data_IF_683178882130
#
_entry.id   IF_683178882130
#
_cell.length_a   1.000
_cell.length_b   1.000
_cell.length_c   1.000
_cell.angle_alpha   90.00
_cell.angle_beta   90.00
_cell.angle_gamma   90.00
#
_symmetry.space_group_name_H-M   'P 1'
#
loop_
_entity.id
_entity.type
_entity.pdbx_description
1 polymer ?
#
# COMPACT_ATOMS: atom_id res chain seq x y z
N UNK A 1 19.73 23.03 5.99
CA UNK A 1 19.65 23.92 4.80
C UNK A 1 21.46 24.66 5.42
N UNK A 2 22.74 24.75 5.38
CA UNK A 2 23.60 25.79 5.62
C UNK A 2 24.03 26.23 4.79
N UNK A 3 24.19 27.59 5.49
CA UNK A 3 24.30 28.51 4.70
C UNK A 3 23.64 28.97 3.17
N UNK A 4 22.25 28.93 3.35
CA UNK A 4 21.77 28.79 2.01
C UNK A 4 21.81 27.66 0.72
N UNK A 5 22.62 26.68 1.18
CA UNK A 5 23.15 25.53 0.53
C UNK A 5 22.35 24.20 1.17
N UNK A 6 21.69 23.57 0.50
CA UNK A 6 20.90 22.28 0.76
C UNK A 6 22.09 21.26 1.21
N UNK A 7 22.45 21.18 2.34
CA UNK A 7 23.07 20.01 3.25
C UNK A 7 22.62 18.52 2.67
N UNK A 8 22.13 18.19 2.92
CA UNK A 8 21.15 17.06 2.99
C UNK A 8 19.44 16.81 2.81
N UNK A 9 19.36 15.88 1.65
CA UNK A 9 17.68 15.80 1.95
C UNK A 9 16.83 14.33 2.24
N UNK A 10 15.96 14.90 3.26
CA UNK A 10 15.42 13.44 3.92
C UNK A 10 14.11 13.47 2.68
N UNK A 11 13.93 12.01 1.89
CA UNK A 11 12.32 11.87 1.85
C UNK A 11 12.07 10.84 2.74
N UNK A 12 10.42 10.96 2.52
CA UNK A 12 9.50 9.71 3.29
C UNK A 12 9.02 8.84 1.81
N UNK A 13 9.86 8.44 1.17
CA UNK A 13 9.19 7.31 0.21
C UNK A 13 8.43 6.49 0.39
N UNK A 14 8.84 5.44 1.79
CA UNK A 14 8.08 3.90 1.78
C UNK A 14 6.36 4.14 2.54
N UNK A 15 6.80 4.50 3.77
CA UNK A 15 5.48 4.41 4.44
C UNK A 15 4.43 5.28 4.69
N UNK A 16 5.31 6.83 4.20
CA UNK A 16 4.56 8.27 4.42
C UNK A 16 3.46 9.03 3.15
N UNK A 17 3.78 8.54 2.13
CA UNK A 17 3.02 8.81 1.00
C UNK A 17 1.46 8.29 1.57
N UNK A 18 1.48 7.59 2.54
CA UNK A 18 -0.34 7.73 2.60
C UNK A 18 -0.53 8.31 4.63
N UNK A 19 0.58 8.97 4.58
CA UNK A 19 0.28 9.58 5.75
C UNK A 19 -1.01 10.92 6.38
N UNK A 20 -0.57 11.39 4.65
CA UNK A 20 -2.02 13.05 4.29
C UNK A 20 -3.25 12.12 4.45
N UNK A 21 -3.22 10.91 3.70
CA UNK A 21 -4.39 10.42 2.66
C UNK A 21 -4.87 9.74 4.56
N UNK A 22 -4.22 9.36 5.46
CA UNK A 22 -4.62 8.38 6.32
C UNK A 22 -5.43 9.46 7.05
N UNK A 23 -4.84 10.66 7.36
CA UNK A 23 -5.29 11.44 8.25
C UNK A 23 -6.70 11.68 7.88
N UNK A 24 -6.54 11.98 6.37
CA UNK A 24 -7.77 12.84 6.40
C UNK A 24 -9.23 11.64 6.12
N UNK A 25 -8.58 10.65 6.10
CA UNK A 25 -9.45 9.06 6.12
C UNK A 25 -10.22 9.19 7.68
N UNK A 26 -9.41 9.30 8.58
CA UNK A 26 -9.59 9.43 10.05
C UNK A 26 -10.52 11.00 10.37
N UNK A 27 -10.16 11.89 9.77
CA UNK A 27 -10.90 13.42 9.89
C UNK A 27 -12.22 13.18 9.37
N UNK A 28 -12.66 12.83 8.20
CA UNK A 28 -13.84 12.45 7.27
C UNK A 28 -14.38 11.16 7.94
N UNK A 29 -14.20 10.14 8.69
CA UNK A 29 -14.49 9.19 9.55
C UNK A 29 -15.01 9.75 10.90
N UNK A 30 -14.54 11.05 11.56
CA UNK A 30 -14.99 11.31 12.29
C UNK A 30 -16.04 12.85 12.31
N UNK A 31 -16.27 12.64 10.73
CA UNK A 31 -17.42 14.11 10.33
C UNK A 31 -16.67 15.42 9.95
N UNK A 32 -15.93 15.29 10.35
CA UNK A 32 -14.11 16.67 9.65
C UNK A 32 -13.47 16.82 8.83
N UNK A 33 -13.67 18.30 8.39
CA UNK A 33 -12.43 18.72 7.01
C UNK A 33 -11.44 18.20 8.13
N UNK A 34 -10.25 17.91 6.89
CA UNK A 34 -8.88 17.72 7.56
C UNK A 34 -8.29 19.06 8.00
N UNK A 35 -8.68 20.30 7.30
CA UNK A 35 -8.39 21.55 7.95
C UNK A 35 -8.87 22.16 9.37
N UNK A 36 -10.22 21.49 9.50
CA UNK A 36 -10.97 21.38 10.66
C UNK A 36 -10.00 20.55 11.93
N UNK A 37 -10.22 19.04 11.32
CA UNK A 37 -9.58 18.26 12.50
C UNK A 37 -7.87 18.64 12.66
N UNK A 38 -6.90 19.63 12.26
CA UNK A 38 -5.97 19.87 12.03
C UNK A 38 -6.55 21.05 13.35
N UNK A 39 -7.22 21.91 12.67
CA UNK A 39 -7.41 22.96 13.91
C UNK A 39 -7.62 22.66 15.24
N UNK A 40 -8.41 21.95 15.39
CA UNK A 40 -8.50 20.93 16.48
C UNK A 40 -7.58 20.52 17.57
N UNK A 41 -6.90 19.51 16.27
CA UNK A 41 -5.24 19.14 17.03
C UNK A 41 -4.37 19.85 17.61
N UNK A 42 -4.64 21.48 16.97
CA UNK A 42 -3.50 22.85 17.45
C UNK A 42 -3.91 22.54 18.99
N UNK A 43 -5.06 22.42 19.74
CA UNK A 43 -5.54 23.05 20.88
C UNK A 43 -5.50 22.00 21.93
N UNK A 44 -5.16 20.72 21.28
CA UNK A 44 -5.50 19.95 22.33
C UNK A 44 -4.78 20.02 23.64
N UNK A 45 -5.55 19.51 24.79
CA UNK A 45 -4.99 19.74 26.21
C UNK A 45 -4.46 18.43 26.79
N UNK A 46 -4.45 17.48 26.25
CA UNK A 46 -4.22 16.18 26.71
C UNK A 46 -4.18 14.98 25.43
N UNK A 47 -2.75 15.15 24.30
CA UNK A 47 -2.62 14.53 22.62
C UNK A 47 -2.58 12.78 23.53
N UNK A 48 -3.51 12.17 22.39
CA UNK A 48 -3.45 10.73 22.77
C UNK A 48 -2.18 10.17 22.38
N UNK A 49 -1.52 9.10 23.42
CA UNK A 49 -0.12 8.70 22.71
C UNK A 49 -0.83 7.38 21.89
N UNK A 50 -0.08 7.84 20.54
CA UNK A 50 -0.76 6.18 19.48
C UNK A 50 0.51 5.47 19.42
N UNK A 51 2.02 6.04 20.22
CA UNK A 51 3.25 5.45 19.49
C UNK A 51 3.68 5.58 18.27
N UNK A 52 4.58 5.71 17.77
CA UNK A 52 5.52 5.26 16.67
C UNK A 52 4.88 4.45 15.49
N UNK A 53 3.84 3.79 15.72
CA UNK A 53 3.41 2.76 14.40
C UNK A 53 3.29 3.46 13.18
N UNK A 54 3.31 1.91 12.31
CA UNK A 54 2.81 2.58 10.93
C UNK A 54 1.32 2.80 11.33
N UNK A 55 0.79 4.05 10.60
CA UNK A 55 -0.29 4.30 10.40
C UNK A 55 -1.86 3.42 10.07
N UNK A 56 -0.92 2.38 9.34
CA UNK A 56 -2.74 0.74 9.10
C UNK A 56 -2.56 0.33 10.46
N UNK A 57 -1.86 0.11 11.17
CA UNK A 57 -1.93 0.05 12.63
C UNK A 57 -2.35 0.58 13.79
N UNK A 58 -2.66 2.48 13.64
CA UNK A 58 -3.68 2.87 14.07
C UNK A 58 -5.12 2.74 14.80
N UNK A 59 -5.53 2.53 13.40
CA UNK A 59 -6.97 2.26 13.92
C UNK A 59 -7.46 1.36 14.87
N UNK A 60 -6.98 0.39 15.22
CA UNK A 60 -7.18 -0.37 16.47
C UNK A 60 -7.17 0.54 18.00
N UNK A 61 -5.95 1.20 17.87
CA UNK A 61 -5.25 2.65 19.08
C UNK A 61 -6.63 3.51 18.80
N UNK A 62 -7.12 4.26 17.80
CA UNK A 62 -8.12 5.20 17.64
C UNK A 62 -9.52 5.08 18.23
N UNK A 63 -9.26 3.88 17.72
CA UNK A 63 -11.01 2.91 18.33
C UNK A 63 -10.58 2.71 19.99
N UNK A 64 -9.54 2.60 20.11
CA UNK A 64 -9.31 2.29 21.53
C UNK A 64 -10.08 3.81 22.56
N UNK A 65 -8.94 4.53 21.80
CA UNK A 65 -8.68 5.87 22.51
C UNK A 65 -10.09 6.24 22.99
N UNK A 66 -11.05 6.41 21.56
CA UNK A 66 -12.52 6.72 21.57
C UNK A 66 -13.28 6.07 22.69
N UNK A 67 -13.30 4.73 22.76
CA UNK A 67 -14.04 3.98 23.68
C UNK A 67 -13.41 4.70 25.07
N UNK A 68 -11.95 4.89 25.80
CA UNK A 68 -11.80 5.24 26.49
C UNK A 68 -12.18 6.74 27.03
N UNK A 69 -12.85 7.16 26.06
CA UNK A 69 -13.54 9.17 26.19
C UNK A 69 -12.34 10.16 25.56
N UNK A 70 -11.45 9.84 25.08
CA UNK A 70 -10.50 10.56 24.09
C UNK A 70 -11.52 11.35 23.20
N UNK A 71 -10.99 12.90 23.58
CA UNK A 71 -12.04 13.63 22.82
C UNK A 71 -11.25 13.81 21.60
N UNK A 72 -11.70 14.59 20.03
CA UNK A 72 -11.31 14.56 18.51
C UNK A 72 -10.30 15.39 18.49
N UNK A 73 -10.06 16.35 19.81
CA UNK A 73 -9.05 17.19 19.73
C UNK A 73 -7.31 16.67 20.06
N UNK A 74 -7.78 15.57 20.95
CA UNK A 74 -7.04 14.90 21.28
C UNK A 74 -6.49 13.19 20.58
N UNK A 75 -7.48 13.35 19.82
CA UNK A 75 -6.88 12.15 18.87
C UNK A 75 -6.35 12.86 17.72
N UNK A 76 -6.72 13.81 17.42
CA UNK A 76 -6.10 14.35 16.35
C UNK A 76 -4.73 14.56 16.29
N UNK A 77 -4.35 15.57 17.66
CA UNK A 77 -3.12 15.48 17.83
C UNK A 77 -1.84 14.09 18.05
N UNK A 78 -2.80 13.54 18.95
CA UNK A 78 -2.00 12.50 19.10
C UNK A 78 -1.68 11.48 17.73
N UNK A 79 -2.85 11.56 16.46
CA UNK A 79 -2.18 11.32 15.07
C UNK A 79 -1.19 11.67 14.73
N UNK A 80 -1.10 13.15 14.65
CA UNK A 80 -0.22 14.38 13.99
C UNK A 80 0.95 13.92 14.93
N UNK A 81 1.37 13.39 16.25
CA UNK A 81 2.31 13.17 16.89
C UNK A 81 3.32 12.03 16.22
N UNK A 82 2.07 10.82 16.25
CA UNK A 82 2.38 10.00 15.72
C UNK A 82 2.88 9.47 14.79
N UNK A 83 2.70 10.34 13.36
CA UNK A 83 2.77 10.59 12.27
C UNK A 83 4.92 11.26 12.06
N UNK A 84 4.62 12.10 12.46
CA UNK A 84 5.45 12.42 12.64
C UNK A 84 6.72 12.11 12.97
N UNK A 85 6.40 11.29 14.70
CA UNK A 85 7.57 9.99 15.25
C UNK A 85 7.54 9.07 14.45
N UNK A 86 7.04 8.65 13.47
CA UNK A 86 6.96 7.49 12.82
C UNK A 86 8.03 7.72 11.13
N UNK A 87 7.67 9.27 10.97
CA UNK A 87 8.63 10.12 10.25
C UNK A 87 10.11 9.89 10.40
N UNK A 88 10.39 10.75 11.66
CA UNK A 88 11.52 10.70 12.23
C UNK A 88 12.28 9.72 12.92
N UNK A 89 11.72 8.81 13.17
CA UNK A 89 12.65 7.55 13.76
C UNK A 89 12.71 5.96 12.97
N UNK A 90 11.29 5.90 12.58
CA UNK A 90 11.49 4.69 11.62
C UNK A 90 12.00 4.91 9.80
N UNK A 91 11.65 6.33 9.46
CA UNK A 91 11.98 6.29 8.41
C UNK A 91 13.29 7.22 8.11
N UNK A 92 13.34 8.73 8.76
CA UNK A 92 14.77 9.20 8.71
C UNK A 92 16.08 8.40 9.59
N UNK A 93 15.55 8.04 10.42
CA UNK A 93 15.88 7.40 11.59
C UNK A 93 17.22 8.18 12.42
N UNK A 94 16.60 9.63 12.46
CA UNK A 94 16.83 10.04 13.36
C UNK A 94 17.38 9.58 14.53
N UNK A 95 18.79 9.81 15.05
CA UNK A 95 19.43 9.68 16.54
C UNK A 95 18.89 10.12 17.69
N UNK A 96 18.92 11.68 17.40
CA UNK A 96 18.03 12.61 18.31
C UNK A 96 17.98 13.95 16.86
N UNK A 97 17.16 14.89 17.78
CA UNK A 97 16.65 15.87 16.96
C UNK A 97 17.77 16.53 16.30
N UNK A 98 18.77 16.86 16.79
CA UNK A 98 20.19 17.35 16.40
C UNK A 98 20.27 16.87 15.23
N UNK A 99 20.64 15.50 15.21
CA UNK A 99 21.10 15.35 13.41
C UNK A 99 20.34 15.54 12.54
N UNK A 100 19.54 16.18 12.66
CA UNK A 100 18.93 16.81 11.54
C UNK A 100 19.05 18.16 11.05
N UNK A 101 19.99 18.88 11.73
CA UNK A 101 20.20 20.09 11.53
C UNK A 101 19.70 21.61 12.04
N UNK A 102 20.06 22.49 12.04
CA UNK A 102 18.87 23.81 12.63
C UNK A 102 18.20 24.47 11.86
N UNK A 103 18.85 24.67 10.64
CA UNK A 103 17.60 25.14 9.26
C UNK A 103 17.38 24.17 8.54
N UNK A 104 15.82 24.19 8.62
CA UNK A 104 14.75 22.20 8.04
C UNK A 104 13.92 23.49 7.03
N UNK A 105 13.59 23.11 6.18
CA UNK A 105 12.84 23.56 5.04
C UNK A 105 12.07 22.13 5.52
N UNK A 106 10.66 22.16 5.45
CA UNK A 106 9.63 21.36 5.22
C UNK A 106 8.64 21.45 4.06
N UNK A 107 8.79 20.24 3.30
CA UNK A 107 7.73 20.42 1.94
C UNK A 107 6.51 19.27 2.12
N UNK A 108 5.92 19.07 0.69
CA UNK A 108 4.97 18.29 0.81
C UNK A 108 3.46 18.76 1.41
N UNK A 109 2.54 17.88 0.94
CA UNK A 109 0.90 17.79 1.11
C UNK A 109 0.36 17.63 2.68
N UNK A 110 1.32 17.30 3.03
CA UNK A 110 1.02 16.83 4.90
C UNK A 110 1.63 17.96 5.57
N UNK A 111 2.52 18.26 5.23
CA UNK A 111 3.11 19.85 5.92
C UNK A 111 2.02 21.21 5.88
N UNK A 112 1.20 21.11 5.17
CA UNK A 112 -0.11 21.89 5.08
C UNK A 112 -1.26 22.13 6.08
N UNK A 113 -1.31 20.37 6.31
CA UNK A 113 -2.06 20.32 8.46
C UNK A 113 -1.01 21.03 9.27
N UNK A 114 -1.36 21.65 10.48
CA UNK A 114 -0.73 23.17 10.82
C UNK A 114 -0.22 21.82 12.11
N UNK A 115 -0.97 20.65 12.45
CA UNK A 115 -1.31 19.89 13.71
C UNK A 115 -0.03 19.29 13.68
N UNK A 116 0.66 18.72 12.28
CA UNK A 116 1.45 18.14 11.96
C UNK A 116 2.85 18.68 11.94
N UNK A 117 2.64 20.41 11.37
CA UNK A 117 3.90 20.91 11.59
C UNK A 117 4.34 21.26 13.12
N UNK A 118 3.38 21.45 13.50
CA UNK A 118 3.02 21.53 14.99
C UNK A 118 4.15 20.46 16.16
N UNK A 119 3.43 19.55 15.55
CA UNK A 119 4.33 18.53 15.94
C UNK A 119 5.43 18.60 15.77
N UNK A 120 5.91 18.70 14.50
CA UNK A 120 7.40 18.49 13.89
C UNK A 120 8.45 19.09 14.66
N UNK A 121 8.00 20.52 14.99
CA UNK A 121 8.49 21.61 15.25
C UNK A 121 8.57 21.43 17.06
N UNK A 122 7.84 20.63 17.43
CA UNK A 122 7.74 20.48 19.25
C UNK A 122 8.37 19.19 19.36
N UNK A 123 8.79 18.29 18.28
CA UNK A 123 9.81 16.87 18.06
C UNK A 123 10.71 17.06 18.14
N UNK A 124 11.75 18.07 17.60
CA UNK A 124 12.89 18.51 17.06
C UNK A 124 13.48 19.81 17.51
N UNK A 125 12.69 20.56 18.71
CA UNK A 125 13.07 21.32 19.55
C UNK A 125 12.81 22.56 18.79
N UNK A 126 12.89 23.22 17.54
CA UNK A 126 12.87 24.21 17.17
C UNK A 126 12.13 24.82 15.70
N UNK A 127 11.49 25.90 15.52
CA UNK A 127 10.93 26.38 14.57
C UNK A 127 11.29 26.14 13.31
N UNK A 128 10.54 25.07 11.90
CA UNK A 128 10.83 25.06 10.84
C UNK A 128 10.14 25.83 9.48
N UNK A 129 10.97 25.83 8.37
CA UNK A 129 10.54 26.98 7.52
C UNK A 129 9.47 25.99 6.45
N UNK A 130 7.96 26.71 6.43
CA UNK A 130 7.30 25.50 5.45
C UNK A 130 7.07 26.93 4.51
N UNK A 131 7.20 26.69 3.27
CA UNK A 131 7.09 27.72 2.02
C UNK A 131 5.68 27.45 2.14
N UNK A 132 4.97 28.75 1.16
CA UNK A 132 3.34 28.73 1.16
C UNK A 132 3.24 27.68 -0.06
N UNK A 133 4.01 27.67 -0.67
CA UNK A 133 3.65 26.26 -1.72
C UNK A 133 4.09 24.92 -1.51
N UNK A 134 4.33 24.85 -0.11
CA UNK A 134 5.07 23.28 0.40
C UNK A 134 4.18 22.10 -0.30
N UNK A 135 2.89 22.18 -0.56
CA UNK A 135 2.40 20.80 -1.42
C UNK A 135 2.84 20.71 -2.92
N UNK A 136 3.32 22.34 -3.35
CA UNK A 136 3.93 22.22 -4.68
C UNK A 136 4.79 22.43 -5.06
N UNK A 137 6.08 22.42 -4.18
CA UNK A 137 7.37 22.34 -4.02
C UNK A 137 8.07 21.54 -5.56
N UNK A 138 7.46 20.19 -5.49
CA UNK A 138 7.89 19.28 -6.53
C UNK A 138 7.83 19.26 -7.44
N UNK A 139 6.65 19.96 -7.74
CA UNK A 139 6.46 20.14 -9.67
C UNK A 139 6.94 21.51 -9.97
N UNK A 140 7.07 22.65 -8.57
CA UNK A 140 8.24 23.88 -8.94
C UNK A 140 9.37 23.23 -9.45
N UNK A 141 10.44 22.60 -8.27
CA UNK A 141 11.11 21.95 -8.81
C UNK A 141 11.18 21.59 -10.36
N UNK A 142 10.55 20.65 -10.48
CA UNK A 142 10.75 19.90 -11.61
C UNK A 142 10.17 20.75 -13.14
N UNK A 143 9.60 21.76 -12.72
CA UNK A 143 9.90 22.83 -13.84
C UNK A 143 10.41 24.06 -13.95
N UNK A 144 11.54 24.35 -12.93
CA UNK A 144 12.70 24.69 -13.05
C UNK A 144 13.98 24.00 -14.11
N UNK A 145 13.51 22.71 -13.47
CA UNK A 145 14.79 21.34 -13.84
C UNK A 145 14.23 21.38 -15.35
N UNK A 146 13.13 21.21 -15.97
CA UNK A 146 12.92 21.49 -17.35
C UNK A 146 12.91 22.65 -18.00
N UNK A 147 13.24 23.92 -17.82
CA UNK A 147 13.53 25.14 -17.95
C UNK A 147 15.15 24.66 -18.07
N UNK A 148 15.31 24.56 -17.51
CA UNK A 148 16.79 24.55 -17.56
C UNK A 148 17.77 23.69 -18.53
N UNK A 149 17.27 22.20 -18.53
CA UNK A 149 16.85 20.80 -19.58
C UNK A 149 16.80 21.68 -21.10
N UNK A 150 15.99 22.81 -21.40
CA UNK A 150 15.04 23.04 -22.45
C UNK A 150 16.37 24.12 -22.99
N UNK A 151 16.91 25.35 -21.93
CA UNK A 151 17.64 25.80 -22.51
C UNK A 151 19.51 25.25 -22.76
N UNK A 152 20.06 24.62 -21.96
CA UNK A 152 20.94 23.85 -22.23
C UNK A 152 20.73 23.11 -23.85
N UNK A 153 19.72 22.56 -24.19
CA UNK A 153 19.24 21.85 -25.69
C UNK A 153 19.27 22.98 -26.66
N UNK A 154 18.99 23.97 -26.61
CA UNK A 154 18.65 24.91 -26.93
C UNK A 154 17.43 25.03 -27.47
N UNK A 155 16.49 24.75 -27.03
CA UNK A 155 15.23 24.51 -26.81
C UNK A 155 13.90 25.48 -26.33
N UNK A 156 14.37 26.35 -25.50
CA UNK A 156 14.07 27.46 -24.89
C UNK A 156 12.71 28.13 -25.67
N UNK A 157 13.09 28.26 -27.04
CA UNK A 157 11.66 29.18 -28.01
C UNK A 157 11.06 27.91 -28.32
N UNK A 158 11.22 26.59 -28.43
CA UNK A 158 9.90 26.16 -28.93
C UNK A 158 8.76 26.17 -28.41
N UNK A 159 7.70 26.20 -29.29
CA UNK A 159 6.39 26.18 -29.21
C UNK A 159 6.17 25.30 -27.83
N UNK A 160 5.67 25.64 -26.85
CA UNK A 160 4.81 24.58 -25.76
C UNK A 160 3.81 23.36 -26.73
N UNK A 161 3.87 22.60 -25.83
CA UNK A 161 2.71 21.74 -26.59
C UNK A 161 1.79 21.48 -25.71
N UNK A 162 1.28 22.22 -24.81
CA UNK A 162 0.21 22.56 -23.57
C UNK A 162 -1.13 23.49 -24.60
N UNK A 163 -1.96 22.80 -23.68
CA UNK A 163 -3.49 23.78 -24.94
C UNK A 163 -3.49 24.62 -24.43
N UNK A 164 -3.78 25.76 -25.41
CA UNK A 164 -4.34 27.20 -25.48
C UNK A 164 -5.46 27.65 -24.36
N UNK A 165 -5.63 28.40 -23.82
CA UNK A 165 -6.62 29.14 -23.24
C UNK A 165 -8.16 28.74 -23.93
N UNK A 166 -7.81 29.08 -24.86
CA UNK A 166 -9.62 28.53 -25.67
C UNK A 166 -9.59 27.35 -25.70
N UNK A 167 -8.48 26.31 -26.06
CA UNK A 167 -8.63 24.94 -26.26
C UNK A 167 -8.92 24.40 -25.03
N UNK A 168 -8.59 24.72 -23.79
CA UNK A 168 -9.03 24.36 -22.02
C UNK A 168 -10.44 24.37 -21.74
N UNK A 169 -11.16 25.92 -22.93
CA UNK A 169 -12.35 26.39 -21.99
C UNK A 169 -13.32 25.42 -23.11
N UNK A 170 -12.92 24.90 -24.09
CA UNK A 170 -13.53 23.50 -24.64
C UNK A 170 -13.35 22.39 -24.47
N UNK A 171 -12.21 22.31 -23.59
CA UNK A 171 -11.69 20.60 -23.31
C UNK A 171 -12.69 20.04 -22.63
N UNK A 172 -13.41 18.89 -22.62
CA UNK A 172 -14.29 17.57 -22.33
C UNK A 172 -13.13 16.72 -22.14
N UNK A 173 -14.57 16.18 -20.59
CA UNK A 173 -13.67 14.60 -20.36
C UNK A 173 -14.65 13.99 -19.97
N UNK A 174 -14.71 12.66 -20.32
CA UNK A 174 -16.06 11.69 -19.43
C UNK A 174 -14.99 10.47 -19.22
N UNK A 175 -15.60 10.04 -18.04
CA UNK A 175 -15.26 8.76 -17.77
C UNK A 175 -16.01 7.54 -17.44
N UNK A 176 -15.84 5.90 -18.06
CA UNK A 176 -16.61 5.08 -18.00
C UNK A 176 -15.58 4.35 -17.48
N UNK A 177 -16.61 3.29 -16.38
CA UNK A 177 -15.87 2.23 -15.74
C UNK A 177 -16.38 1.18 -16.48
N UNK A 178 -15.85 -0.13 -16.80
CA UNK A 178 -16.10 -1.12 -17.55
C UNK A 178 -15.15 -2.37 -16.97
N UNK A 179 -15.81 -3.56 -17.29
CA UNK A 179 -14.83 -4.45 -16.93
C UNK A 179 -14.52 -5.45 -18.48
N UNK A 180 -13.06 -5.39 -18.58
CA UNK A 180 -12.36 -6.20 -19.24
C UNK A 180 -12.95 -7.71 -19.42
N UNK A 181 -13.36 -8.25 -20.59
CA UNK A 181 -13.63 -9.23 -21.04
C UNK A 181 -13.37 -9.96 -21.72
N UNK A 182 -11.85 -9.53 -21.95
CA UNK A 182 -10.63 -10.02 -22.98
C UNK A 182 -9.84 -11.61 -21.85
N UNK A 183 -9.94 -11.84 -21.10
CA UNK A 183 -9.51 -12.88 -19.92
C UNK A 183 -10.02 -13.07 -18.93
N UNK A 184 -9.37 -14.01 -17.91
CA UNK A 184 -10.08 -14.66 -16.79
C UNK A 184 -9.71 -13.47 -15.78
N UNK A 185 -8.71 -12.77 -15.75
CA UNK A 185 -8.71 -11.85 -15.03
C UNK A 185 -9.65 -10.41 -14.98
N UNK A 186 -10.57 -10.26 -15.98
CA UNK A 186 -11.83 -9.51 -15.66
C UNK A 186 -11.55 -8.26 -15.09
N UNK A 187 -10.65 -7.85 -15.66
CA UNK A 187 -10.05 -6.12 -14.93
C UNK A 187 -10.97 -5.27 -15.07
N UNK A 188 -10.95 -4.26 -13.78
CA UNK A 188 -11.42 -2.96 -13.86
C UNK A 188 -11.09 -1.80 -15.03
N UNK A 189 -11.52 -1.27 -15.54
CA UNK A 189 -11.08 -0.67 -16.43
C UNK A 189 -11.59 0.80 -16.77
N UNK A 190 -10.59 1.88 -16.58
CA UNK A 190 -11.39 2.82 -16.32
C UNK A 190 -11.22 4.07 -17.83
N UNK A 191 -11.73 4.10 -18.28
CA UNK A 191 -11.77 4.84 -19.87
C UNK A 191 -12.50 6.38 -20.22
N UNK A 192 -11.29 6.94 -19.76
CA UNK A 192 -11.01 8.38 -20.29
C UNK A 192 -11.18 8.42 -21.35
N UNK A 193 -12.42 9.52 -22.41
CA UNK A 193 -12.26 10.08 -23.47
C UNK A 193 -12.30 11.55 -23.30
N UNK A 194 -11.39 12.01 -24.51
CA UNK A 194 -11.27 13.28 -24.08
C UNK A 194 -11.87 14.25 -25.43
N UNK A 195 -11.72 15.42 -25.23
CA UNK A 195 -12.11 16.39 -26.41
C UNK A 195 -11.26 15.89 -28.00
N UNK A 196 -12.01 15.78 -29.32
CA UNK A 196 -11.19 15.31 -30.42
C UNK A 196 -11.44 13.24 -29.82
N UNK A 197 -12.03 12.71 -29.49
CA UNK A 197 -12.06 11.40 -29.43
C UNK A 197 -11.11 10.67 -28.82
N UNK A 198 -9.98 11.04 -28.43
CA UNK A 198 -9.13 10.06 -28.00
C UNK A 198 -9.24 9.78 -26.50
N UNK A 199 -8.56 8.42 -26.44
CA UNK A 199 -8.79 8.10 -24.72
C UNK A 199 -7.30 7.83 -24.31
N UNK A 200 -8.18 7.33 -23.15
CA UNK A 200 -6.81 7.01 -22.29
C UNK A 200 -7.50 5.48 -20.88
N UNK A 201 -7.25 4.73 -21.22
CA UNK A 201 -7.51 3.27 -20.39
C UNK A 201 -6.27 3.10 -19.59
N UNK A 202 -7.12 3.05 -18.21
CA UNK A 202 -6.15 2.51 -17.50
C UNK A 202 -6.68 1.27 -16.29
N UNK A 203 -6.31 0.98 -15.21
CA UNK A 203 -6.49 -0.48 -14.61
C UNK A 203 -6.74 -1.86 -15.23
N UNK A 204 -5.53 -1.73 -16.75
CA UNK A 204 -5.22 -2.94 -17.39
C UNK A 204 -4.10 -3.64 -16.67
N UNK A 205 -4.23 -4.90 -16.89
CA UNK A 205 -3.04 -5.93 -16.52
C UNK A 205 -2.02 -6.02 -17.97
N UNK A 206 -2.96 -5.89 -18.85
CA UNK A 206 -2.11 -6.03 -20.34
C UNK A 206 -2.58 -5.02 -21.27
N UNK A 207 -1.82 -5.06 -22.46
CA UNK A 207 -2.15 -3.85 -23.42
C UNK A 207 -3.26 -4.28 -24.30
N UNK A 208 -3.87 -5.50 -24.35
CA UNK A 208 -4.85 -5.68 -25.21
C UNK A 208 -5.87 -4.70 -25.22
N UNK A 209 -6.64 -4.29 -23.59
CA UNK A 209 -7.90 -3.23 -24.08
C UNK A 209 -6.92 -2.42 -24.46
N UNK A 210 -6.02 -1.93 -24.35
CA UNK A 210 -5.91 -0.15 -25.16
C UNK A 210 -4.87 -0.17 -26.85
N UNK A 211 -4.38 -1.30 -27.28
CA UNK A 211 -3.83 -1.75 -28.88
C UNK A 211 -4.97 -2.21 -29.75
N UNK A 212 -6.02 -3.27 -29.53
CA UNK A 212 -7.31 -3.86 -29.49
C UNK A 212 -6.32 -5.50 -29.99
N UNK A 213 -5.25 -5.52 -29.97
CA UNK A 213 -4.56 -6.53 -30.98
C UNK A 213 -4.21 -7.66 -29.50
N UNK A 214 -5.23 -8.77 -29.97
CA UNK A 214 -5.17 -9.92 -29.37
C UNK A 214 -3.54 -10.44 -29.68
N UNK A 215 -2.89 -10.27 -28.66
CA UNK A 215 -1.28 -11.05 -29.12
C UNK A 215 -1.41 -12.68 -29.57
N UNK A 216 -1.38 -12.61 -30.27
CA UNK A 216 -1.38 -13.95 -31.43
C UNK A 216 -0.77 -14.95 -30.92
N UNK A 217 0.86 -14.74 -30.65
CA UNK A 217 1.79 -15.63 -29.25
C UNK A 217 1.18 -15.90 -28.06
N UNK A 218 0.56 -17.24 -28.21
CA UNK A 218 0.17 -18.15 -26.83
C UNK A 218 1.71 -17.39 -25.40
N UNK A 219 1.27 -16.37 -25.14
CA UNK A 219 1.41 -16.14 -23.46
C UNK A 219 2.24 -17.69 -23.09
N UNK A 220 3.12 -17.78 -22.68
CA UNK A 220 3.46 -18.83 -21.72
C UNK A 220 2.89 -18.43 -20.42
N UNK A 221 1.57 -19.29 -19.78
CA UNK A 221 1.38 -19.31 -18.51
C UNK A 221 2.29 -20.06 -17.68
N UNK A 222 3.15 -19.50 -16.39
CA UNK A 222 3.97 -20.35 -15.62
C UNK A 222 3.57 -20.69 -14.75
N UNK A 223 2.22 -20.13 -14.58
CA UNK A 223 1.70 -20.45 -13.33
C UNK A 223 0.70 -22.03 -13.54
N UNK A 224 0.46 -21.91 -14.82
CA UNK A 224 -0.28 -23.13 -15.25
C UNK A 224 0.69 -24.15 -15.11
N UNK A 225 1.88 -23.97 -16.00
CA UNK A 225 2.56 -24.97 -16.27
C UNK A 225 3.12 -25.77 -14.70
N UNK A 226 2.97 -24.45 -13.70
CA UNK A 226 3.21 -25.08 -12.54
C UNK A 226 2.47 -26.00 -12.15
N UNK A 227 1.45 -25.87 -12.38
CA UNK A 227 0.30 -26.33 -11.51
C UNK A 227 0.10 -27.97 -11.60
N UNK A 228 0.45 -28.11 -13.59
CA UNK A 228 0.40 -29.04 -14.18
C UNK A 228 1.70 -29.69 -13.51
N UNK A 229 2.87 -29.14 -13.37
CA UNK A 229 4.07 -29.95 -12.65
C UNK A 229 3.27 -30.76 -10.72
N UNK A 230 2.61 -29.58 -10.21
CA UNK A 230 2.28 -30.24 -8.79
C UNK A 230 1.50 -31.10 -9.30
N UNK A 231 0.59 -31.48 -9.97
CA UNK A 231 -0.57 -32.22 -10.04
C UNK A 231 -0.20 -33.72 -10.59
N UNK A 232 1.38 -33.89 -10.61
CA UNK A 232 2.05 -35.17 -10.56
C UNK A 232 2.38 -35.54 -9.16
N UNK A 233 1.85 -35.16 -7.90
CA UNK A 233 2.21 -35.41 -6.80
C UNK A 233 0.66 -35.72 -6.17
N UNK A 234 0.48 -37.27 -6.65
CA UNK A 234 -1.09 -37.56 -6.11
C UNK A 234 -0.90 -38.54 -5.07
N UNK A 235 -2.08 -38.15 -4.24
CA UNK A 235 -2.16 -39.20 -3.15
C UNK A 235 -2.10 -41.08 -3.98
N UNK A 236 -1.44 -41.97 -3.43
CA UNK A 236 -1.53 -43.18 -3.49
C UNK A 236 -1.58 -44.20 -2.45
N UNK A 237 -2.84 -45.22 -2.29
CA UNK A 237 -3.07 -45.90 -0.86
C UNK A 237 -2.19 -47.19 -1.26
N UNK A 238 -0.90 -47.14 -0.15
CA UNK A 238 -0.32 -48.25 -0.55
C UNK A 238 -0.68 -49.04 0.90
N UNK A 239 -1.68 -48.67 1.73
CA UNK A 239 -1.63 -49.42 3.47
C UNK A 239 -0.61 -48.93 4.18
N UNK A 240 0.07 -47.86 4.27
CA UNK A 240 1.12 -46.97 4.94
C UNK A 240 0.37 -45.82 5.68
N UNK A 241 1.10 -45.55 6.92
CA UNK A 241 0.29 -44.55 6.92
C UNK A 241 0.73 -43.07 6.38
N UNK A 242 -0.33 -42.01 6.64
CA UNK A 242 -0.66 -41.11 5.28
C UNK A 242 -0.58 -39.74 6.29
N UNK A 243 0.97 -38.80 5.53
CA UNK A 243 0.94 -38.36 5.91
C UNK A 243 0.34 -37.07 4.91
N UNK A 244 0.20 -35.81 5.54
CA UNK A 244 -1.14 -34.85 5.23
C UNK A 244 -0.18 -33.43 4.97
N UNK A 245 -0.05 -33.07 3.80
CA UNK A 245 0.41 -32.07 3.11
C UNK A 245 -0.27 -30.43 3.51
N UNK A 246 -0.67 -29.55 3.79
CA UNK A 246 -1.40 -28.75 4.11
C UNK A 246 -1.23 -27.46 2.73
N UNK A 247 -1.39 -27.35 1.48
CA UNK A 247 -1.37 -26.82 0.44
C UNK A 247 -1.72 -25.44 0.68
N UNK A 248 -1.02 -24.34 1.33
CA UNK A 248 -1.03 -23.05 1.61
C UNK A 248 0.74 -22.29 1.81
N UNK A 249 0.73 -21.16 1.94
CA UNK A 249 1.85 -20.57 1.68
C UNK A 249 3.05 -20.60 0.89
N UNK A 250 4.14 -21.68 1.65
CA UNK A 250 5.50 -22.18 0.67
C UNK A 250 5.25 -23.76 0.26
N UNK A 251 3.83 -24.41 1.22
CA UNK A 251 4.06 -25.71 0.53
C UNK A 251 3.70 -26.07 -1.16
N UNK A 252 3.21 -25.07 -1.56
CA UNK A 252 3.33 -25.23 -3.35
C UNK A 252 4.62 -24.79 -3.58
N UNK A 253 6.00 -24.49 -3.16
CA UNK A 253 7.25 -24.29 -3.47
C UNK A 253 7.72 -26.01 -3.67
N UNK A 254 7.53 -26.02 -1.79
CA UNK A 254 8.25 -27.49 -1.50
C UNK A 254 7.51 -28.89 -1.67
N UNK A 255 6.42 -28.73 -2.24
CA UNK A 255 5.72 -30.21 -2.42
C UNK A 255 6.41 -31.21 -3.09
N UNK A 256 7.30 -30.87 -4.04
CA UNK A 256 8.46 -32.09 -4.80
C UNK A 256 8.94 -32.57 -3.72
N UNK A 257 9.86 -31.55 -2.81
CA UNK A 257 10.62 -31.86 -1.89
C UNK A 257 9.92 -33.35 -0.56
N UNK A 258 9.01 -32.42 -0.18
CA UNK A 258 7.94 -33.08 1.00
C UNK A 258 7.70 -34.53 0.48
N UNK A 259 6.97 -34.42 -0.63
CA UNK A 259 6.51 -35.65 -0.95
C UNK A 259 7.28 -36.62 -1.12
N UNK A 260 8.26 -36.51 -1.66
CA UNK A 260 9.28 -37.15 -2.07
C UNK A 260 10.59 -37.68 -0.89
N UNK A 261 10.40 -36.86 0.15
CA UNK A 261 10.95 -37.47 1.55
C UNK A 261 9.97 -38.15 2.56
N UNK A 262 8.86 -37.87 2.65
CA UNK A 262 7.95 -38.62 3.24
C UNK A 262 7.70 -40.35 2.82
N UNK A 263 7.84 -40.33 0.97
CA UNK A 263 7.18 -41.86 0.43
C UNK A 263 8.89 -42.20 0.54
N UNK A 264 9.53 -41.89 0.36
CA UNK A 264 10.74 -42.47 0.45
C UNK A 264 10.99 -43.07 2.04
N UNK A 265 10.46 -42.42 3.13
CA UNK A 265 10.36 -43.09 4.50
C UNK A 265 9.46 -43.53 4.59
N UNK A 266 8.79 -43.95 3.43
CA UNK A 266 8.01 -45.43 3.96
C UNK A 266 6.50 -44.52 4.10
N UNK A 267 6.09 -43.89 3.79
CA UNK A 267 4.96 -43.35 4.35
C UNK A 267 4.17 -42.84 3.31
N UNK A 268 2.94 -42.83 3.06
CA UNK A 268 1.57 -42.22 1.93
C UNK A 268 1.63 -41.14 1.88
N UNK A 269 1.27 -39.96 1.15
CA UNK A 269 1.23 -38.03 1.04
C UNK A 269 -0.04 -37.94 0.74
N UNK A 270 -0.20 -37.22 1.53
CA UNK A 270 -1.95 -36.54 0.43
C UNK A 270 -1.91 -34.92 0.92
N UNK A 271 -2.36 -34.58 0.11
CA UNK A 271 -2.26 -32.96 -0.02
C UNK A 271 -3.59 -32.45 0.34
N UNK A 272 -3.84 -31.38 1.02
CA UNK A 272 -5.11 -30.76 1.09
C UNK A 272 -5.83 -30.08 0.04
N UNK A 273 -7.58 -30.44 -0.13
CA UNK A 273 -7.32 -29.74 -1.37
C UNK A 273 -7.50 -27.92 -1.86
N UNK A 274 -7.86 -27.71 -3.16
CA UNK A 274 -7.69 -26.39 -3.23
C UNK A 274 -8.01 -25.21 -2.67
N UNK A 275 -7.48 -24.38 -2.09
CA UNK A 275 -8.09 -23.14 -1.30
C UNK A 275 -9.37 -22.49 -1.70
N UNK A 276 -10.49 -22.53 -0.94
CA UNK A 276 -11.49 -21.56 -1.51
C UNK A 276 -12.40 -20.96 0.18
N UNK A 277 -13.42 -20.59 -0.20
CA UNK A 277 -14.08 -20.02 1.13
C UNK A 277 -14.36 -21.02 2.01
N UNK A 278 -15.12 -22.20 1.53
CA UNK A 278 -15.27 -23.39 2.36
C UNK A 278 -14.13 -24.37 3.12
N UNK A 279 -12.90 -24.07 2.60
CA UNK A 279 -12.05 -24.47 3.74
C UNK A 279 -11.70 -23.24 4.64
N UNK A 280 -11.75 -21.99 4.39
CA UNK A 280 -10.88 -20.88 5.14
C UNK A 280 -12.64 -21.29 6.48
N UNK A 281 -13.60 -21.25 6.40
CA UNK A 281 -14.76 -21.38 7.23
C UNK A 281 -14.58 -22.61 7.77
N UNK A 282 -13.76 -23.50 7.80
CA UNK A 282 -14.20 -24.73 8.11
C UNK A 282 -12.97 -24.83 9.37
N UNK A 283 -11.56 -23.96 9.03
CA UNK A 283 -10.45 -23.53 9.93
C UNK A 283 -10.90 -22.42 11.08
N UNK A 284 -11.53 -21.06 10.46
CA UNK A 284 -11.46 -20.03 11.13
C UNK A 284 -11.61 -20.18 12.61
N UNK A 285 -12.54 -21.32 13.11
CA UNK A 285 -12.58 -21.00 15.01
C UNK A 285 -11.19 -21.58 15.39
N UNK A 286 -10.32 -22.01 14.94
CA UNK A 286 -9.15 -22.37 15.54
C UNK A 286 -7.86 -21.25 15.21
N UNK A 287 -8.26 -20.00 14.45
CA UNK A 287 -7.35 -18.94 14.23
C UNK A 287 -7.32 -18.38 15.63
N UNK A 288 -6.19 -18.03 16.30
CA UNK A 288 -6.00 -17.81 17.75
C UNK A 288 -5.70 -16.20 17.36
N UNK A 289 -5.58 -15.30 16.17
CA UNK A 289 -5.74 -13.99 16.53
C UNK A 289 -6.23 -13.49 14.92
N UNK A 290 -6.49 -12.18 15.33
CA UNK A 290 -7.12 -11.83 13.69
C UNK A 290 -5.70 -10.99 13.07
N UNK A 291 -4.56 -10.98 13.61
CA UNK A 291 -3.50 -10.09 13.46
C UNK A 291 -2.90 -11.57 12.12
N UNK A 292 -2.92 -12.10 12.09
CA UNK A 292 -2.66 -13.13 11.12
C UNK A 292 -3.14 -12.89 9.72
N UNK A 293 -2.03 -12.62 8.82
CA UNK A 293 -2.22 -12.19 7.40
C UNK A 293 -3.04 -13.65 6.96
N UNK A 294 -3.99 -13.13 5.42
CA UNK A 294 -5.39 -14.10 5.17
C UNK A 294 -4.79 -15.66 4.83
N UNK A 295 -3.31 -15.28 4.32
CA UNK A 295 -2.81 -16.95 3.62
C UNK A 295 -2.63 -17.93 4.86
N UNK A 296 -1.93 -17.50 5.93
CA UNK A 296 -1.66 -18.23 7.08
C UNK A 296 -3.04 -18.44 7.79
N UNK A 297 -4.09 -17.74 8.06
CA UNK A 297 -5.46 -18.35 8.37
C UNK A 297 -6.19 -19.50 7.50
N UNK A 298 -5.84 -19.82 6.00
CA UNK A 298 -5.86 -20.35 5.49
C UNK A 298 -5.75 -21.70 5.98
N UNK A 299 -4.41 -21.77 6.12
CA UNK A 299 -3.63 -22.86 6.49
C UNK A 299 -4.27 -24.03 7.71
N UNK A 300 -4.98 -22.95 8.10
CA UNK A 300 -6.09 -23.85 9.79
C UNK A 300 -6.66 -24.21 8.77
N UNK A 301 -7.52 -23.74 8.10
CA UNK A 301 -8.16 -24.70 7.10
C UNK A 301 -7.92 -25.83 6.49
N UNK A 302 -6.47 -25.98 5.53
CA UNK A 302 -6.20 -26.72 5.48
C UNK A 302 -5.18 -28.01 5.98
N UNK A 303 -5.48 -27.51 7.25
CA UNK A 303 -4.90 -28.50 8.37
C UNK A 303 -6.27 -29.26 8.88
N UNK A 304 -7.29 -28.84 9.30
CA UNK A 304 -8.67 -29.09 9.42
C UNK A 304 -9.23 -30.57 8.53
N UNK A 305 -9.15 -29.73 7.03
CA UNK A 305 -9.72 -30.77 6.17
C UNK A 305 -8.39 -32.14 5.97
N UNK A 306 -7.47 -32.19 5.98
CA UNK A 306 -6.64 -32.90 6.26
C UNK A 306 -7.03 -34.39 7.75
N UNK A 307 -7.61 -33.35 8.86
CA UNK A 307 -7.55 -34.48 9.65
C UNK A 307 -8.30 -35.27 9.64
N UNK A 308 -9.96 -34.26 9.09
CA UNK A 308 -11.16 -34.77 8.99
C UNK A 308 -11.13 -35.99 7.64
N UNK A 309 -9.96 -35.89 6.63
CA UNK A 309 -9.68 -37.01 5.78
C UNK A 309 -8.98 -38.02 6.62
N UNK A 310 -8.95 -38.10 7.98
CA UNK A 310 -8.26 -39.47 8.39
C UNK A 310 -6.76 -39.21 8.48
N UNK A 311 -5.67 -38.69 7.98
CA UNK A 311 -4.26 -38.68 7.91
C UNK A 311 -3.55 -39.19 9.35
N UNK A 312 -2.73 -39.56 9.40
CA UNK A 312 -2.34 -40.00 10.69
C UNK A 312 -1.29 -38.85 11.82
N UNK A 313 -0.68 -37.86 10.23
CA UNK A 313 -0.32 -37.18 10.71
C UNK A 313 0.10 -35.40 9.64
N UNK A 314 0.05 -34.42 9.96
CA UNK A 314 -0.48 -33.06 9.36
C UNK A 314 1.23 -32.70 9.20
#
# INVERSE_FOLDING_TARGET
>A
VENGVIDDIFLNEACSSGCGSFLQTFAGALGYSIEDFAKLGLFADRPVDLGSRCTVFMNSSVKQAQKDGATVENISAGLSISVVKNALYKVIRAVDSKAIGREIVVQGGTFLNDAVLRAFEQEIGHDVIRPTIAGLMGAYGAALYAREKAQAAGKATELSTLLSKEALEEFTHSVKAITCRGCSNSCKLTVNTFSGGRKFISGNRCEKPVTGVKSTEAQYNMFEEKRKLLARYTYKDTGKPVIGIPMGLNMYELLPFWYKFFTMLGYDVKTSPASNRQLYLKGQHTIPSDTACFPAKLMHGHVEALLDEGVDAV
#
